data_IF_281416358492
#
_entry.id   IF_281416358492
#
_cell.length_a   1.000
_cell.length_b   1.000
_cell.length_c   1.000
_cell.angle_alpha   90.00
_cell.angle_beta   90.00
_cell.angle_gamma   90.00
#
_symmetry.space_group_name_H-M   'P 1'
#
loop_
_entity.id
_entity.type
_entity.pdbx_description
1 polymer ?
#
# COMPACT_ATOMS: atom_id res chain seq x y z
N UNK A 1 -10.01 -19.47 93.95
CA UNK A 1 -9.44 -20.69 92.78
C UNK A 1 -10.06 -21.03 92.28
N UNK A 2 -9.72 -21.35 91.41
CA UNK A 2 -9.93 -22.30 89.86
C UNK A 2 -10.78 -22.49 89.14
N UNK A 3 -10.86 -21.92 88.02
CA UNK A 3 -10.61 -22.29 86.70
C UNK A 3 -11.79 -23.26 86.19
N UNK A 4 -12.53 -23.03 85.30
CA UNK A 4 -12.58 -24.27 83.57
C UNK A 4 -13.49 -22.83 82.82
N UNK A 5 -12.72 -22.77 81.79
CA UNK A 5 -12.79 -23.14 80.45
C UNK A 5 -13.98 -23.58 79.38
N UNK A 6 -14.15 -23.58 78.68
CA UNK A 6 -14.40 -24.06 77.24
C UNK A 6 -16.43 -23.39 76.85
N UNK A 7 -16.62 -22.61 76.07
CA UNK A 7 -15.58 -23.18 74.28
C UNK A 7 -16.80 -22.28 73.70
N UNK A 8 -16.25 -21.77 71.88
CA UNK A 8 -16.98 -22.07 71.02
C UNK A 8 -18.33 -21.37 70.70
N UNK A 9 -19.05 -20.49 69.99
CA UNK A 9 -18.36 -20.33 68.48
C UNK A 9 -18.95 -19.22 67.91
N UNK A 10 -18.86 -18.19 67.39
CA UNK A 10 -18.54 -17.00 66.54
C UNK A 10 -19.84 -16.26 66.12
N UNK A 11 -19.54 -14.76 66.17
CA UNK A 11 -19.79 -14.16 64.61
C UNK A 11 -19.31 -12.81 64.29
N UNK A 12 -18.48 -12.45 63.12
CA UNK A 12 -18.27 -11.57 62.78
C UNK A 12 -17.28 -11.05 63.13
N UNK A 13 -15.67 -10.60 62.13
CA UNK A 13 -15.56 -10.10 60.97
C UNK A 13 -15.48 -9.01 60.91
N UNK A 14 -14.64 -8.16 61.55
CA UNK A 14 -14.25 -7.06 60.48
C UNK A 14 -12.73 -6.11 60.96
N UNK A 15 -12.55 -5.77 59.94
CA UNK A 15 -10.48 -5.03 59.96
C UNK A 15 -9.67 -6.12 59.90
N UNK A 16 -9.21 -6.55 58.84
CA UNK A 16 -8.01 -6.52 58.04
C UNK A 16 -8.37 -6.30 56.22
N UNK A 17 -8.90 -4.88 56.17
CA UNK A 17 -8.35 -4.19 54.63
C UNK A 17 -7.92 -3.06 54.87
N UNK A 18 -7.15 -2.40 55.53
CA UNK A 18 -6.43 -1.42 55.72
C UNK A 18 -5.00 -1.33 55.13
N UNK A 19 -4.28 -2.87 54.37
CA UNK A 19 -3.02 -2.75 54.53
C UNK A 19 -2.66 -3.14 52.65
N UNK A 20 -4.17 -3.40 51.92
CA UNK A 20 -3.61 -3.61 50.30
C UNK A 20 -3.89 -2.10 49.69
N UNK A 21 -4.44 -1.02 49.92
CA UNK A 21 -4.58 0.08 48.97
C UNK A 21 -3.81 1.00 49.33
N UNK A 22 -2.31 0.77 49.49
CA UNK A 22 -1.62 2.05 49.75
C UNK A 22 -0.32 1.99 48.78
N UNK A 23 0.04 0.78 47.71
CA UNK A 23 0.34 0.30 47.16
C UNK A 23 0.38 0.67 45.21
N UNK A 24 -1.12 1.04 45.43
CA UNK A 24 -1.23 1.41 43.68
C UNK A 24 -1.67 2.98 43.54
N UNK A 25 -1.03 3.93 44.62
CA UNK A 25 -1.79 5.41 44.30
C UNK A 25 -0.97 6.05 43.76
N UNK A 26 0.29 5.78 43.45
CA UNK A 26 1.93 5.91 42.96
C UNK A 26 2.16 6.17 41.86
N UNK A 27 1.63 5.52 40.51
CA UNK A 27 1.75 5.64 39.47
C UNK A 27 0.66 5.90 38.64
N UNK A 28 -0.06 6.55 38.64
CA UNK A 28 -1.39 7.09 37.58
C UNK A 28 -1.09 8.78 37.88
N UNK A 29 -0.56 9.06 38.24
CA UNK A 29 -0.29 10.37 38.16
C UNK A 29 0.80 11.18 37.92
N UNK A 30 1.17 10.93 36.79
CA UNK A 30 2.45 11.58 35.93
C UNK A 30 2.10 12.10 34.78
N UNK A 31 0.65 11.44 34.23
CA UNK A 31 0.68 11.70 32.63
C UNK A 31 -1.03 12.76 32.32
N UNK A 32 -1.24 13.39 33.50
CA UNK A 32 -3.05 13.70 33.61
C UNK A 32 -2.97 15.17 33.69
N UNK A 33 -1.68 15.80 33.30
CA UNK A 33 -1.63 17.77 33.05
C UNK A 33 -1.12 18.19 32.20
N UNK A 34 -1.30 18.08 31.00
CA UNK A 34 -0.86 19.16 30.48
C UNK A 34 -1.63 18.91 28.91
N UNK A 35 -3.07 18.71 28.51
CA UNK A 35 -3.51 20.43 27.82
C UNK A 35 -4.70 20.64 27.99
N UNK A 36 -4.84 21.87 28.77
CA UNK A 36 -5.97 22.39 29.04
C UNK A 36 -7.28 23.42 27.96
N UNK A 37 -6.43 23.33 26.63
CA UNK A 37 -6.84 23.80 25.88
C UNK A 37 -6.36 23.38 24.33
N UNK A 38 -6.76 22.33 24.26
CA UNK A 38 -7.05 21.89 22.80
C UNK A 38 -8.61 21.54 22.29
N UNK A 39 -8.65 22.64 21.50
CA UNK A 39 -9.78 23.23 20.99
C UNK A 39 -10.11 21.92 20.23
N UNK A 40 -11.26 21.16 20.96
CA UNK A 40 -11.42 19.62 19.67
C UNK A 40 -12.20 20.09 18.43
N UNK A 41 -11.33 20.23 17.36
CA UNK A 41 -11.79 20.05 16.29
C UNK A 41 -12.19 19.30 15.84
N UNK A 42 -13.73 19.18 15.71
CA UNK A 42 -14.80 18.55 15.32
C UNK A 42 -14.80 18.25 13.32
N UNK A 43 -14.38 17.64 13.06
CA UNK A 43 -14.07 17.86 11.46
C UNK A 43 -15.35 17.30 10.84
N UNK A 44 -16.15 17.86 10.18
CA UNK A 44 -17.38 17.10 9.56
C UNK A 44 -16.81 16.25 8.03
N UNK A 45 -17.56 15.83 7.11
CA UNK A 45 -16.90 15.13 6.35
C UNK A 45 -17.75 15.80 4.77
N UNK A 46 -18.44 16.48 6.18
CA UNK A 46 -19.44 17.42 4.36
C UNK A 46 -18.44 19.58 4.24
N UNK A 47 -17.50 18.92 5.04
CA UNK A 47 -16.71 20.60 4.55
C UNK A 47 -15.54 19.65 3.89
N UNK A 48 -15.61 18.68 3.26
CA UNK A 48 -14.47 17.94 2.22
C UNK A 48 -15.53 17.71 1.07
N UNK A 49 -14.64 18.57 -0.10
CA UNK A 49 -14.75 17.75 -1.54
C UNK A 49 -13.61 16.53 -1.70
N UNK A 50 -14.63 15.74 -2.18
CA UNK A 50 -13.45 14.38 -3.05
C UNK A 50 -13.00 14.96 -4.24
N UNK A 51 -11.63 14.72 -4.57
CA UNK A 51 -10.96 15.33 -5.86
C UNK A 51 -10.37 14.19 -6.26
N UNK A 52 -10.19 13.82 -7.34
CA UNK A 52 -10.11 12.69 -8.30
C UNK A 52 -8.60 13.35 -8.68
N UNK A 53 -7.45 12.51 -8.53
CA UNK A 53 -6.07 12.76 -9.14
C UNK A 53 -5.70 11.58 -10.07
N UNK A 54 -5.38 11.77 -11.38
CA UNK A 54 -4.48 10.84 -12.02
C UNK A 54 -3.25 10.88 -12.47
N UNK A 55 -2.70 9.94 -11.83
CA UNK A 55 -0.83 10.07 -12.31
C UNK A 55 -0.75 9.07 -13.84
N UNK A 56 0.06 9.12 -14.15
CA UNK A 56 1.02 8.34 -15.54
C UNK A 56 1.80 8.71 -15.87
N UNK A 57 2.99 8.45 -16.63
CA UNK A 57 3.82 8.75 -16.87
C UNK A 57 3.61 8.78 -18.86
N UNK A 58 3.92 10.23 -19.27
CA UNK A 58 4.36 10.62 -20.20
C UNK A 58 4.80 9.61 -21.25
N UNK A 59 3.87 8.88 -22.05
CA UNK A 59 4.45 8.09 -23.34
C UNK A 59 5.46 8.74 -24.33
N UNK A 60 7.07 8.67 -24.35
CA UNK A 60 7.96 9.10 -25.31
C UNK A 60 8.56 8.14 -25.83
N UNK A 61 8.87 6.69 -25.56
CA UNK A 61 8.57 5.46 -26.50
C UNK A 61 7.28 4.47 -26.14
N UNK A 62 7.76 3.68 -27.33
CA UNK A 62 6.47 2.58 -27.15
C UNK A 62 7.33 0.88 -27.00
N UNK A 63 7.40 0.83 -26.41
CA UNK A 63 8.32 -0.59 -25.97
C UNK A 63 7.76 -1.51 -25.35
N UNK A 64 7.97 -2.40 -25.66
CA UNK A 64 7.51 -3.71 -24.47
C UNK A 64 8.01 -4.66 -24.22
N UNK A 65 7.80 -4.93 -22.64
CA UNK A 65 8.45 -6.03 -21.71
C UNK A 65 7.65 -7.18 -22.23
N UNK A 66 8.38 -8.57 -22.27
CA UNK A 66 8.19 -9.56 -21.94
C UNK A 66 8.95 -10.67 -21.05
N UNK A 67 8.33 -11.63 -20.78
CA UNK A 67 8.59 -12.33 -19.69
C UNK A 67 8.88 -13.90 -20.12
N UNK A 68 10.57 -13.47 -20.83
CA UNK A 68 11.21 -14.34 -21.16
C UNK A 68 11.28 -15.99 -19.58
N UNK A 69 11.95 -16.87 -20.29
CA UNK A 69 11.94 -18.16 -19.80
C UNK A 69 12.24 -17.88 -17.93
N UNK A 70 11.20 -18.12 -17.06
CA UNK A 70 11.48 -17.69 -15.38
C UNK A 70 10.03 -17.67 -14.69
N UNK A 71 9.98 -18.49 -13.88
CA UNK A 71 9.37 -18.05 -12.08
C UNK A 71 8.09 -17.11 -12.39
N UNK A 72 6.87 -18.31 -11.91
CA UNK A 72 5.88 -17.12 -11.54
C UNK A 72 5.80 -16.33 -10.55
N UNK A 73 6.59 -15.63 -10.41
CA UNK A 73 7.11 -15.07 -9.50
C UNK A 73 7.39 -13.52 -9.64
N UNK A 74 8.70 -13.12 -11.05
CA UNK A 74 8.54 -11.73 -11.51
C UNK A 74 7.41 -11.00 -11.50
N UNK A 75 7.81 -9.81 -10.88
CA UNK A 75 7.04 -8.60 -10.11
C UNK A 75 7.71 -7.28 -10.91
N UNK A 76 6.82 -6.76 -11.17
CA UNK A 76 7.45 -5.50 -11.93
C UNK A 76 6.52 -4.07 -11.37
N UNK A 77 7.21 -3.13 -11.07
CA UNK A 77 6.45 -1.87 -10.38
C UNK A 77 6.63 -0.54 -10.41
N UNK A 78 6.11 0.54 -10.82
CA UNK A 78 5.96 1.98 -10.79
C UNK A 78 5.52 2.26 -9.75
N UNK A 79 7.05 3.63 -9.33
CA UNK A 79 6.50 4.40 -8.01
C UNK A 79 6.20 5.60 -8.56
N UNK A 80 4.89 5.83 -7.86
CA UNK A 80 4.17 7.03 -8.05
C UNK A 80 4.28 7.80 -6.85
N UNK A 81 4.95 8.92 -6.65
CA UNK A 81 5.12 10.15 -5.64
C UNK A 81 3.64 10.67 -5.55
N UNK A 82 3.47 11.20 -4.22
CA UNK A 82 2.15 11.94 -3.74
C UNK A 82 2.80 13.38 -3.55
N UNK A 83 2.70 13.64 -4.73
CA UNK A 83 3.07 14.77 -4.92
C UNK A 83 1.97 16.15 -4.47
N UNK A 84 1.06 15.71 -3.86
CA UNK A 84 -0.09 16.71 -3.04
C UNK A 84 0.19 16.79 -1.72
N UNK A 85 1.13 15.72 -1.27
CA UNK A 85 1.01 15.68 0.61
C UNK A 85 0.24 15.36 1.58
N UNK A 86 -1.09 14.39 0.64
CA UNK A 86 -2.41 14.35 1.42
C UNK A 86 -2.34 13.13 1.26
N UNK A 87 -3.22 12.25 2.08
CA UNK A 87 -3.54 10.77 2.49
C UNK A 87 -4.91 11.01 1.45
N UNK A 88 -5.25 9.75 0.90
CA UNK A 88 -6.07 9.64 -0.38
C UNK A 88 -6.47 8.20 0.16
N UNK A 89 -7.26 7.56 -1.10
CA UNK A 89 -7.62 6.17 -1.74
C UNK A 89 -7.29 6.04 -3.10
N UNK A 90 -7.30 4.91 -3.41
CA UNK A 90 -6.32 4.13 -4.38
C UNK A 90 -7.98 3.95 -5.09
N UNK A 91 -8.39 4.38 -6.72
CA UNK A 91 -9.68 4.47 -7.10
C UNK A 91 -9.75 3.17 -8.23
N UNK A 92 -8.52 3.41 -9.30
CA UNK A 92 -8.09 3.01 -10.20
C UNK A 92 -6.58 2.67 -10.96
N UNK A 93 -6.42 1.82 -11.15
CA UNK A 93 -5.10 0.92 -12.16
C UNK A 93 -5.46 1.14 -13.46
N UNK A 94 -4.59 1.62 -13.98
CA UNK A 94 -4.42 1.35 -15.62
C UNK A 94 -3.31 0.82 -15.91
N UNK A 95 -3.14 -0.12 -16.79
CA UNK A 95 -2.14 -1.12 -17.00
C UNK A 95 -2.33 -0.85 -18.46
N UNK A 96 -0.95 -0.41 -19.13
CA UNK A 96 -1.27 -0.45 -20.33
C UNK A 96 -0.28 -1.30 -21.06
N UNK A 97 -1.00 -2.22 -21.77
CA UNK A 97 -0.64 -3.24 -22.42
C UNK A 97 -0.18 -3.25 -24.01
N UNK A 98 0.65 -3.68 -23.98
CA UNK A 98 0.99 -3.82 -25.63
C UNK A 98 0.41 -5.01 -26.50
N UNK A 99 1.08 -5.32 -27.48
CA UNK A 99 0.52 -6.26 -28.54
C UNK A 99 1.69 -8.07 -28.02
N UNK A 100 1.17 -8.69 -27.91
CA UNK A 100 1.82 -10.04 -27.61
C UNK A 100 1.52 -10.85 -28.58
N UNK A 101 2.95 -11.43 -29.15
CA UNK A 101 3.16 -12.40 -30.10
C UNK A 101 2.33 -13.80 -29.55
N UNK A 102 1.52 -14.40 -30.65
CA UNK A 102 1.08 -15.83 -30.50
C UNK A 102 1.74 -16.68 -29.61
N UNK A 103 3.24 -16.56 -29.94
CA UNK A 103 4.10 -17.85 -29.11
C UNK A 103 4.36 -17.34 -27.85
N UNK A 104 3.45 -16.43 -26.98
CA UNK A 104 3.37 -16.19 -25.58
C UNK A 104 2.13 -17.06 -25.12
N UNK A 105 2.06 -17.63 -24.04
CA UNK A 105 0.81 -17.80 -23.15
C UNK A 105 0.57 -17.05 -22.53
N UNK A 106 -0.96 -16.21 -22.76
CA UNK A 106 -1.17 -15.17 -21.97
C UNK A 106 -1.44 -15.42 -20.55
N UNK A 107 -1.38 -15.12 -19.69
CA UNK A 107 -1.69 -15.37 -18.16
C UNK A 107 -2.12 -14.22 -17.50
N UNK A 108 -2.83 -14.57 -16.34
CA UNK A 108 -3.61 -13.62 -15.00
C UNK A 108 -2.28 -12.43 -15.01
N UNK A 109 -2.32 -11.32 -14.84
CA UNK A 109 -1.59 -10.34 -14.30
C UNK A 109 -2.26 -10.09 -12.40
N UNK A 110 -1.72 -10.49 -11.63
CA UNK A 110 -2.28 -10.10 -9.78
C UNK A 110 -1.20 -8.39 -9.86
N UNK A 111 -2.07 -7.77 -9.43
CA UNK A 111 -1.85 -6.59 -9.06
C UNK A 111 -1.86 -6.35 -7.53
N UNK A 112 -0.22 -5.87 -7.29
CA UNK A 112 -0.44 -5.09 -5.87
C UNK A 112 0.00 -4.08 -5.55
N UNK A 113 0.01 -3.71 -4.77
CA UNK A 113 0.05 -2.09 -4.05
C UNK A 113 1.05 -1.90 -2.58
N UNK A 114 2.29 -1.78 -2.91
CA UNK A 114 3.47 -1.70 -1.56
C UNK A 114 3.16 -0.09 -1.26
N UNK A 115 3.82 0.28 0.30
CA UNK A 115 4.17 1.17 1.01
C UNK A 115 5.94 1.56 0.23
N UNK A 116 6.33 2.53 0.21
CA UNK A 116 7.52 3.11 0.00
C UNK A 116 8.21 3.52 1.29
N UNK A 117 8.94 3.34 1.61
CA UNK A 117 9.86 3.78 2.41
C UNK A 117 10.58 4.82 2.24
N UNK A 118 10.09 6.20 2.93
CA UNK A 118 10.64 7.76 2.61
C UNK A 118 11.98 8.25 2.46
N UNK A 119 12.66 7.24 3.21
CA UNK A 119 14.13 6.91 2.86
C UNK A 119 15.09 6.34 1.96
N UNK A 120 14.90 5.48 1.85
CA UNK A 120 15.44 4.36 0.74
C UNK A 120 14.73 4.55 -0.75
N UNK A 121 13.43 5.38 -0.48
CA UNK A 121 12.00 5.18 -1.75
C UNK A 121 12.12 3.52 -1.99
N UNK A 122 12.54 2.76 -1.44
CA UNK A 122 12.17 1.25 -2.00
C UNK A 122 11.07 0.78 -1.24
N UNK A 123 10.39 -0.27 -2.20
CA UNK A 123 9.29 -0.96 -1.57
C UNK A 123 9.42 -1.46 -0.34
N UNK A 124 8.16 -1.56 0.38
CA UNK A 124 8.29 -2.04 1.75
C UNK A 124 7.07 -2.97 1.35
N UNK A 125 5.75 -2.85 2.74
CA UNK A 125 4.57 -3.73 2.85
C UNK A 125 3.83 -3.91 1.80
N UNK A 126 2.96 -5.01 1.17
CA UNK A 126 2.09 -4.88 0.75
C UNK A 126 0.71 -4.45 1.00
N UNK A 127 -0.04 -3.34 0.38
CA UNK A 127 -1.12 -2.87 1.03
C UNK A 127 -2.49 -3.42 0.77
N UNK A 128 -2.15 -4.23 -0.26
CA UNK A 128 -3.74 -4.51 -0.89
C UNK A 128 -4.10 -5.89 0.11
N UNK A 129 -5.12 -6.29 1.01
CA UNK A 129 -5.10 -7.44 1.87
C UNK A 129 -6.04 -8.90 0.64
N UNK A 130 -6.78 -8.28 -0.31
CA UNK A 130 -7.20 -9.20 -1.02
C UNK A 130 -6.57 -9.19 -2.56
N UNK A 131 -6.55 -10.26 -3.20
CA UNK A 131 -5.87 -10.42 -4.48
C UNK A 131 -6.65 -9.78 -5.62
N UNK A 132 -6.10 -8.94 -6.23
CA UNK A 132 -6.17 -8.17 -7.32
C UNK A 132 -5.97 -8.74 -8.52
N UNK A 133 -6.80 -9.41 -9.75
CA UNK A 133 -6.47 -10.01 -10.84
C UNK A 133 -6.94 -9.19 -11.80
N UNK A 134 -6.29 -9.17 -12.96
CA UNK A 134 -6.70 -8.78 -14.75
C UNK A 134 -6.71 -10.12 -15.35
N UNK A 135 -7.41 -10.55 -15.80
CA UNK A 135 -7.61 -11.36 -17.29
C UNK A 135 -7.77 -11.11 -18.02
N UNK A 136 -6.24 -11.36 -19.15
CA UNK A 136 -6.30 -10.61 -20.65
C UNK A 136 -7.21 -10.98 -21.04
N UNK A 137 -7.88 -10.96 -21.77
CA UNK A 137 -9.22 -10.61 -23.17
C UNK A 137 -8.69 -11.35 -24.45
N UNK A 138 -7.61 -10.40 -24.77
CA UNK A 138 -6.78 -10.58 -26.36
C UNK A 138 -5.56 -10.02 -26.17
N UNK A 139 -4.69 -9.67 -26.96
CA UNK A 139 -3.61 -10.12 -27.43
C UNK A 139 -2.67 -8.97 -27.91
N UNK A 140 -4.16 -7.64 -27.82
CA UNK A 140 -3.60 -6.74 -28.87
C UNK A 140 -3.28 -5.47 -27.88
N UNK A 141 -2.74 -4.25 -28.53
CA UNK A 141 -2.81 -2.96 -27.35
C UNK A 141 -3.67 -2.36 -26.47
N UNK A 142 -3.97 -2.25 -25.82
CA UNK A 142 -4.78 -1.76 -24.65
C UNK A 142 -4.48 -0.77 -23.62
N UNK A 143 -5.37 0.25 -23.21
CA UNK A 143 -4.74 0.81 -21.70
C UNK A 143 -6.26 0.18 -20.84
N UNK A 144 -6.06 -0.55 -20.43
CA UNK A 144 -7.07 -1.85 -18.90
C UNK A 144 -7.23 -1.09 -18.06
N UNK A 145 -8.20 -0.49 -17.69
CA UNK A 145 -8.40 0.60 -16.74
C UNK A 145 -9.53 -0.18 -15.43
N UNK A 146 -8.69 -0.54 -14.39
CA UNK A 146 -9.44 -1.41 -13.38
C UNK A 146 -9.66 -0.87 -11.98
N UNK A 147 -10.97 -0.55 -11.91
CA UNK A 147 -11.62 -0.19 -10.53
C UNK A 147 -11.45 -1.05 -9.55
N UNK A 148 -10.53 -0.22 -8.25
CA UNK A 148 -10.54 -1.06 -6.79
C UNK A 148 -10.95 -0.52 -5.87
N UNK A 149 -11.71 0.32 -6.03
CA UNK A 149 -12.14 1.77 -4.99
C UNK A 149 -12.54 0.42 -3.83
N UNK A 150 -13.19 -0.17 -4.56
CA UNK A 150 -14.20 -1.20 -2.51
C UNK A 150 -13.13 -1.45 -2.28
N UNK A 151 -12.01 -1.84 -2.14
CA UNK A 151 -10.87 -2.30 -1.53
C UNK A 151 -10.11 -1.72 -0.54
N UNK A 152 -10.54 -0.47 -0.12
CA UNK A 152 -10.31 1.04 0.22
C UNK A 152 -8.98 1.06 0.20
N UNK A 153 -8.10 1.08 -0.42
CA UNK A 153 -6.41 0.44 -0.45
C UNK A 153 -5.84 2.20 -0.17
N UNK A 154 -5.08 2.24 0.87
CA UNK A 154 -4.89 3.75 1.33
C UNK A 154 -4.23 4.21 0.25
N UNK A 155 -3.75 5.78 -0.16
CA UNK A 155 -3.00 6.54 -0.87
C UNK A 155 -2.15 7.19 0.37
N UNK A 156 -0.54 7.09 0.89
CA UNK A 156 -0.45 7.40 1.99
C UNK A 156 0.49 8.99 1.18
N UNK A 157 0.92 9.78 2.38
CA UNK A 157 1.58 10.57 1.76
C UNK A 157 2.70 10.34 0.97
N UNK A 158 3.57 9.42 1.31
CA UNK A 158 4.96 9.02 0.59
C UNK A 158 4.70 8.34 -0.65
N UNK A 159 3.74 8.68 -1.03
CA UNK A 159 3.33 7.62 -2.59
C UNK A 159 3.13 5.89 -2.19
N UNK A 160 3.17 5.46 -3.24
CA UNK A 160 2.70 3.87 -3.28
C UNK A 160 3.77 3.44 -4.40
N UNK A 161 3.91 2.22 -4.67
CA UNK A 161 4.75 1.34 -5.37
C UNK A 161 3.74 0.25 -6.15
N UNK A 162 2.96 0.84 -7.32
CA UNK A 162 1.92 -0.59 -7.77
C UNK A 162 2.58 -1.44 -8.91
N UNK A 163 2.35 -2.59 -8.58
CA UNK A 163 3.14 -3.75 -9.62
C UNK A 163 2.59 -4.42 -10.10
N UNK A 164 2.92 -5.50 -10.89
CA UNK A 164 2.12 -6.54 -12.11
C UNK A 164 3.22 -7.54 -11.54
N UNK A 165 2.66 -8.96 -11.42
CA UNK A 165 3.23 -10.01 -10.80
C UNK A 165 2.38 -10.63 -11.90
N UNK A 166 3.19 -11.77 -13.11
CA UNK A 166 2.65 -12.51 -13.82
C UNK A 166 2.18 -13.87 -13.41
N UNK A 167 0.90 -14.40 -13.12
CA UNK A 167 1.25 -15.72 -12.56
C UNK A 167 0.55 -17.18 -13.86
N UNK A 168 2.26 -17.21 -14.38
CA UNK A 168 2.90 -18.46 -14.72
C UNK A 168 2.57 -19.55 -14.01
N UNK A 169 2.65 -20.77 -14.90
CA UNK A 169 3.37 -21.81 -14.40
C UNK A 169 4.38 -22.50 -14.23
N UNK A 170 5.24 -22.89 -12.94
CA UNK A 170 6.26 -23.35 -12.83
C UNK A 170 6.55 -24.21 -14.46
N UNK A 171 7.82 -23.43 -15.19
CA UNK A 171 8.11 -24.24 -16.53
C UNK A 171 7.75 -23.77 -17.36
N UNK A 172 6.82 -22.47 -17.58
CA UNK A 172 5.76 -21.70 -18.69
C UNK A 172 7.44 -20.74 -18.71
N UNK A 173 7.85 -20.69 -20.50
CA UNK A 173 8.91 -20.12 -20.75
C UNK A 173 8.89 -18.87 -21.70
N UNK A 174 7.20 -18.68 -22.14
CA UNK A 174 6.96 -17.68 -22.83
C UNK A 174 5.80 -16.97 -22.24
N UNK A 175 5.71 -16.16 -21.36
CA UNK A 175 4.26 -15.98 -20.23
C UNK A 175 4.15 -14.12 -20.89
N UNK A 176 2.88 -13.46 -21.37
CA UNK A 176 2.36 -12.08 -21.51
C UNK A 176 1.46 -12.13 -20.86
N UNK A 177 0.64 -11.53 -20.80
CA UNK A 177 0.84 -10.47 -21.59
C UNK A 177 1.68 -8.82 -21.89
N UNK A 178 2.56 -8.60 -22.71
CA UNK A 178 3.12 -7.94 -23.07
C UNK A 178 3.08 -6.44 -22.02
N UNK A 179 3.53 -6.13 -21.25
CA UNK A 179 3.40 -4.64 -20.41
C UNK A 179 4.25 -3.33 -21.37
N UNK A 180 3.66 -2.17 -21.95
CA UNK A 180 4.20 -1.26 -22.06
C UNK A 180 5.56 -0.46 -21.61
N UNK A 181 6.42 -0.16 -22.11
CA UNK A 181 8.00 0.51 -21.05
C UNK A 181 7.76 1.73 -22.28
N UNK A 182 8.11 2.95 -21.45
CA UNK A 182 8.54 4.70 -22.05
C UNK A 182 9.78 4.70 -21.60
N UNK A 183 10.25 5.95 -21.66
CA UNK A 183 11.23 6.51 -21.10
C UNK A 183 11.14 7.64 -20.40
N UNK A 184 11.95 8.00 -19.23
CA UNK A 184 11.05 9.06 -18.69
C UNK A 184 12.41 9.22 -18.06
N UNK A 185 12.68 10.78 -17.55
CA UNK A 185 13.99 11.41 -16.62
C UNK A 185 14.22 10.86 -15.37
N UNK A 186 13.04 10.76 -14.94
CA UNK A 186 12.83 9.73 -13.48
C UNK A 186 13.25 8.44 -13.71
N UNK A 187 13.77 7.36 -12.52
CA UNK A 187 13.93 6.31 -12.52
C UNK A 187 12.60 5.84 -11.58
N UNK A 188 11.55 5.13 -12.02
CA UNK A 188 10.74 5.14 -11.03
C UNK A 188 9.96 3.73 -11.15
N UNK A 189 10.95 2.45 -12.27
CA UNK A 189 10.61 0.98 -12.09
C UNK A 189 11.65 0.57 -11.07
N UNK A 190 10.51 -0.29 -10.06
CA UNK A 190 11.01 -1.48 -9.35
C UNK A 190 10.77 -2.77 -10.31
N UNK A 191 11.61 -4.11 -10.05
CA UNK A 191 11.45 -5.49 -10.31
C UNK A 191 11.67 -6.42 -9.11
N UNK A 192 11.14 -7.57 -9.09
CA UNK A 192 12.12 -8.22 -7.66
C UNK A 192 11.39 -9.69 -8.77
N UNK A 193 12.38 -10.67 -8.64
CA UNK A 193 12.36 -12.11 -9.08
C UNK A 193 11.64 -12.96 -8.33
N UNK A 194 11.33 -12.74 -7.07
CA UNK A 194 10.55 -13.36 -5.99
C UNK A 194 10.57 -12.84 -5.14
N UNK A 195 9.46 -13.28 -3.87
CA UNK A 195 8.91 -12.54 -3.24
C UNK A 195 9.70 -12.66 -1.95
N UNK A 196 10.55 -13.39 -1.51
CA UNK A 196 12.30 -13.47 -0.64
C UNK A 196 13.18 -12.34 -1.43
N UNK A 197 12.70 -11.74 -2.47
CA UNK A 197 13.78 -11.24 -3.50
C UNK A 197 13.96 -9.79 -2.56
N UNK A 198 15.07 -9.10 -2.51
CA UNK A 198 14.81 -7.85 -2.95
C UNK A 198 14.36 -6.71 -3.93
N UNK A 199 13.55 -5.89 -3.82
CA UNK A 199 13.20 -5.17 -5.17
C UNK A 199 14.93 -4.19 -5.52
N UNK A 200 14.37 -4.47 -6.95
CA UNK A 200 15.40 -3.93 -7.16
C UNK A 200 15.27 -3.06 -8.45
N UNK A 201 16.21 -1.77 -9.25
CA UNK A 201 15.94 -0.97 -10.19
C UNK A 201 16.17 -1.67 -11.29
N UNK A 202 15.20 -0.94 -12.74
CA UNK A 202 15.28 -2.47 -13.59
C UNK A 202 16.28 -1.97 -14.43
N UNK A 203 17.72 -2.75 -15.69
CA UNK A 203 18.14 -2.24 -16.36
C UNK A 203 17.64 -1.30 -17.09
N UNK A 204 18.36 0.06 -17.28
CA UNK A 204 18.16 1.14 -18.24
C UNK A 204 18.31 0.14 -19.51
N UNK A 205 16.90 0.49 -20.39
CA UNK A 205 17.08 0.55 -22.03
C UNK A 205 17.49 1.24 -22.70
N UNK A 206 17.25 2.42 -21.78
CA UNK A 206 17.27 4.02 -22.79
C UNK A 206 18.22 3.95 -23.51
N UNK A 207 18.75 4.76 -24.86
CA UNK A 207 19.81 4.95 -25.84
C UNK A 207 20.43 5.85 -24.94
N UNK A 208 19.45 7.15 -24.46
CA UNK A 208 19.56 8.54 -23.95
C UNK A 208 20.41 7.92 -22.76
N UNK A 209 21.25 8.42 -22.57
CA UNK A 209 21.69 8.76 -20.92
C UNK A 209 21.24 9.79 -19.83
N UNK A 210 20.32 10.71 -20.22
CA UNK A 210 19.80 11.78 -19.31
C UNK A 210 18.29 10.92 -19.15
N UNK A 211 17.94 10.14 -19.39
CA UNK A 211 16.15 9.02 -19.72
C UNK A 211 16.73 7.45 -18.93
N UNK A 212 15.48 7.05 -18.51
CA UNK A 212 15.45 6.07 -18.04
C UNK A 212 14.13 5.13 -18.06
N UNK A 213 14.66 3.25 -18.63
CA UNK A 213 13.50 2.77 -19.08
C UNK A 213 12.51 2.59 -17.60
N UNK A 214 11.38 2.96 -17.95
CA UNK A 214 9.92 2.78 -16.79
C UNK A 214 8.58 1.93 -17.47
N UNK A 215 8.14 1.34 -16.70
CA UNK A 215 7.08 0.56 -16.89
C UNK A 215 5.74 1.38 -16.69
N UNK A 216 4.94 1.44 -17.76
CA UNK A 216 3.77 2.12 -17.62
C UNK A 216 2.52 1.32 -17.31
N UNK A 217 1.96 2.30 -16.10
CA UNK A 217 0.94 2.00 -15.25
C UNK A 217 0.49 3.16 -14.99
N UNK A 218 -0.91 3.22 -14.84
CA UNK A 218 -1.67 4.67 -14.46
C UNK A 218 -2.28 4.13 -13.32
N UNK A 219 -2.39 5.52 -12.50
CA UNK A 219 -2.78 5.22 -10.84
C UNK A 219 -4.23 6.34 -10.41
N UNK A 220 -5.38 6.08 -10.11
CA UNK A 220 -6.33 7.31 -9.50
C UNK A 220 -6.52 7.09 -8.06
N UNK A 221 -6.47 8.38 -7.88
CA UNK A 221 -6.64 8.39 -6.27
C UNK A 221 -7.41 9.26 -6.52
N UNK A 222 -8.14 9.25 -4.99
CA UNK A 222 -9.31 10.30 -4.18
C UNK A 222 -8.44 10.73 -3.27
N UNK A 223 -8.38 12.11 -2.84
CA UNK A 223 -8.06 12.90 -1.65
C UNK A 223 -8.99 13.87 -1.01
N UNK A 224 -9.66 14.00 0.09
CA UNK A 224 -10.35 14.95 0.92
C UNK A 224 -9.08 16.18 0.63
N UNK A 225 -9.94 16.89 0.24
CA UNK A 225 -9.75 18.62 0.21
C UNK A 225 -10.99 19.58 0.87
N UNK A 226 -10.13 20.38 1.83
CA UNK A 226 -11.15 20.85 2.63
C UNK A 226 -12.47 21.51 1.53
N UNK A 227 -13.31 22.02 1.72
CA UNK A 227 -14.33 23.10 0.46
C UNK A 227 -13.60 24.23 0.94
N UNK A 228 -12.82 24.98 -0.11
CA UNK A 228 -12.41 26.50 -0.18
C UNK A 228 -13.87 27.06 0.33
N UNK A 229 -13.56 27.93 1.42
CA UNK A 229 -15.01 29.39 1.78
C UNK A 229 -14.88 30.12 0.31
N UNK A 230 -15.03 29.86 -0.54
CA UNK A 230 -14.92 30.84 -1.60
C UNK A 230 -16.45 32.19 -1.01
N UNK A 231 -15.52 33.14 -0.87
CA UNK A 231 -16.11 34.60 -0.56
C UNK A 231 -16.98 35.30 -1.36
#
# INVERSE_FOLDING_TARGET
>A
MMKKNRSIIYQFIFIFSSVFLYSQETRIDTIRQKYKNIQEVIIYDKDYEKVDYSFALKQETDTKLLIGAGQSTYELGLKFKNNLEKKGIIKNITLFLHDTDKKFKLVDLEINIYKIDSLTEKPLEKLNNQKIVYTPKNRNKENVKINIQDYHIPFPKEGVLVSVKWLGNIGDKKIGPAIRLTNYEENLTYARFSESKEWERIPNLSKDKSSFTNVMIGLEVYVKKRKSDNE
#
